data_IF_073272851391
#
_entry.id   IF_073272851391
#
_cell.length_a   1.000
_cell.length_b   1.000
_cell.length_c   1.000
_cell.angle_alpha   90.00
_cell.angle_beta   90.00
_cell.angle_gamma   90.00
#
_symmetry.space_group_name_H-M   'P 1'
#
loop_
_entity.id
_entity.type
_entity.pdbx_description
1 polymer ?
#
# COMPACT_ATOMS: atom_id res chain seq x y z
N UNK A 1 -15.68 2.01 -21.35
CA UNK A 1 -14.80 3.40 -21.54
C UNK A 1 -16.28 4.20 -20.78
N UNK A 2 -17.40 4.37 -21.25
CA UNK A 2 -18.61 5.07 -20.69
C UNK A 2 -19.12 4.87 -19.33
N UNK A 3 -19.04 3.79 -18.96
CA UNK A 3 -19.61 3.04 -17.12
C UNK A 3 -18.48 3.94 -16.63
N UNK A 4 -17.00 4.09 -17.08
CA UNK A 4 -16.04 4.58 -16.27
C UNK A 4 -16.35 6.31 -15.83
N UNK A 5 -16.29 6.74 -16.64
CA UNK A 5 -17.15 8.20 -16.80
C UNK A 5 -17.99 8.33 -15.62
N UNK A 6 -19.25 7.49 -16.05
CA UNK A 6 -20.46 7.75 -14.70
C UNK A 6 -19.79 7.50 -13.66
N UNK A 7 -19.43 6.38 -13.63
CA UNK A 7 -18.81 6.48 -11.82
C UNK A 7 -18.03 7.02 -11.23
N UNK A 8 -17.17 8.23 -12.58
CA UNK A 8 -16.41 9.43 -12.17
C UNK A 8 -16.99 10.12 -11.42
N UNK A 9 -17.88 10.77 -12.89
CA UNK A 9 -19.40 11.53 -12.47
C UNK A 9 -19.89 11.61 -10.98
N UNK A 10 -20.26 10.38 -10.70
CA UNK A 10 -20.88 9.74 -9.15
C UNK A 10 -19.90 10.04 -8.47
N UNK A 11 -18.47 9.61 -8.10
CA UNK A 11 -18.11 10.18 -6.89
C UNK A 11 -17.83 11.68 -7.17
N UNK A 12 -17.38 12.06 -7.94
CA UNK A 12 -17.34 13.61 -8.23
C UNK A 12 -18.73 14.50 -7.31
N UNK A 13 -19.51 13.52 -7.59
CA UNK A 13 -20.68 14.48 -7.18
C UNK A 13 -20.74 14.46 -5.78
N UNK A 14 -20.62 13.43 -4.65
CA UNK A 14 -20.53 12.68 -3.84
C UNK A 14 -19.32 13.37 -2.82
N UNK A 15 -18.35 13.78 -3.84
CA UNK A 15 -17.10 14.48 -3.05
C UNK A 15 -17.72 15.72 -3.04
N UNK A 16 -18.73 16.89 -3.62
CA UNK A 16 -19.01 18.02 -3.98
C UNK A 16 -19.75 18.07 -2.28
N UNK A 17 -20.74 17.02 -2.22
CA UNK A 17 -21.70 17.19 -0.95
C UNK A 17 -20.78 17.04 -0.10
N UNK A 18 -19.60 15.68 0.15
CA UNK A 18 -19.02 16.28 1.65
C UNK A 18 -18.55 17.34 2.04
N UNK A 19 -18.05 17.94 0.78
CA UNK A 19 -17.31 19.43 1.43
C UNK A 19 -18.32 20.39 1.73
N UNK A 20 -19.70 20.25 0.90
CA UNK A 20 -20.39 21.57 1.63
C UNK A 20 -20.95 20.92 3.37
N UNK A 21 -20.95 19.32 3.17
CA UNK A 21 -21.15 18.88 4.47
C UNK A 21 -20.10 19.37 5.60
N UNK A 22 -18.86 19.49 5.38
CA UNK A 22 -18.01 19.80 6.00
C UNK A 22 -17.60 21.39 6.10
N UNK A 23 -18.36 22.26 5.20
CA UNK A 23 -18.64 23.63 5.09
C UNK A 23 -19.64 24.01 5.99
N UNK A 24 -20.31 23.33 5.94
CA UNK A 24 -22.08 23.69 7.03
C UNK A 24 -21.55 22.44 8.67
N UNK A 25 -20.65 22.36 8.86
CA UNK A 25 -20.26 21.81 10.24
C UNK A 25 -19.28 22.91 10.88
N UNK A 26 -18.30 23.36 9.95
CA UNK A 26 -17.39 24.31 10.10
C UNK A 26 -17.99 25.60 11.14
N UNK A 27 -19.25 25.89 9.90
CA UNK A 27 -20.64 26.82 10.30
C UNK A 27 -20.70 26.83 11.47
N UNK A 28 -21.22 25.76 11.66
CA UNK A 28 -22.17 25.52 13.19
C UNK A 28 -20.97 25.57 14.14
N UNK A 29 -19.57 25.22 14.15
CA UNK A 29 -19.01 24.87 14.89
C UNK A 29 -18.67 26.64 15.17
N UNK A 30 -18.56 27.50 14.48
CA UNK A 30 -18.21 28.62 14.54
C UNK A 30 -19.32 29.08 15.67
N UNK A 31 -20.67 29.31 15.30
CA UNK A 31 -21.63 29.41 16.10
C UNK A 31 -21.89 28.81 17.23
N UNK A 32 -21.35 27.78 17.48
CA UNK A 32 -21.18 27.02 18.70
C UNK A 32 -20.06 28.22 19.77
N UNK A 33 -18.72 28.58 19.07
CA UNK A 33 -18.10 29.33 19.75
C UNK A 33 -18.51 30.45 20.11
N UNK A 34 -19.51 30.91 19.58
CA UNK A 34 -20.01 32.36 19.48
C UNK A 34 -20.89 32.83 20.95
N UNK A 35 -22.14 31.18 20.72
CA UNK A 35 -22.32 30.76 22.14
C UNK A 35 -21.75 31.20 23.27
N UNK A 36 -20.88 29.87 23.77
CA UNK A 36 -19.70 29.94 24.29
C UNK A 36 -19.31 30.80 24.90
N UNK A 37 -19.17 32.05 23.87
CA UNK A 37 -17.96 33.15 24.39
C UNK A 37 -19.10 34.57 24.80
N UNK A 38 -20.45 34.39 24.47
CA UNK A 38 -21.65 35.15 25.19
C UNK A 38 -21.77 34.70 26.56
N UNK A 39 -22.00 33.35 26.69
CA UNK A 39 -22.11 32.76 28.72
C UNK A 39 -20.92 32.61 28.79
N UNK A 40 -19.79 33.17 28.89
CA UNK A 40 -18.51 32.98 29.79
C UNK A 40 -18.18 31.80 29.54
N UNK A 41 -18.29 30.87 28.82
CA UNK A 41 -17.64 29.40 28.70
C UNK A 41 -16.50 29.02 28.29
N UNK A 42 -15.84 28.10 28.69
CA UNK A 42 -13.91 28.06 27.59
C UNK A 42 -14.19 27.89 26.59
N UNK A 43 -13.22 28.95 25.50
CA UNK A 43 -13.59 28.36 24.48
C UNK A 43 -12.36 27.52 24.19
N UNK A 44 -12.49 26.10 23.76
CA UNK A 44 -10.95 25.31 23.43
C UNK A 44 -10.91 26.00 22.01
N UNK A 45 -10.14 26.35 21.72
CA UNK A 45 -9.74 26.72 20.09
C UNK A 45 -9.94 25.33 19.11
N UNK A 46 -11.05 25.56 18.42
CA UNK A 46 -11.16 24.00 17.64
C UNK A 46 -10.44 24.26 16.08
N UNK A 47 -10.54 25.26 15.98
CA UNK A 47 -10.43 26.22 14.68
C UNK A 47 -9.40 25.24 13.93
N UNK A 48 -8.05 25.41 14.31
CA UNK A 48 -7.18 24.68 14.08
C UNK A 48 -6.89 23.56 13.91
N UNK A 49 -7.30 22.33 15.05
CA UNK A 49 -7.43 21.42 15.08
C UNK A 49 -8.74 20.42 14.25
N UNK A 50 -9.92 21.60 13.58
CA UNK A 50 -10.81 20.88 12.79
C UNK A 50 -10.25 20.44 11.41
N UNK A 51 -10.01 21.66 11.27
CA UNK A 51 -9.08 22.07 10.04
C UNK A 51 -8.30 20.67 9.70
N UNK A 52 -7.48 20.65 10.68
CA UNK A 52 -6.29 19.16 10.43
C UNK A 52 -6.76 17.85 10.87
N UNK A 53 -7.93 18.18 11.12
CA UNK A 53 -8.96 16.77 11.22
C UNK A 53 -9.65 16.43 10.33
N UNK A 54 -9.91 17.56 9.55
CA UNK A 54 -10.86 16.86 8.51
C UNK A 54 -9.58 16.91 7.15
N UNK A 55 -8.48 17.48 7.37
CA UNK A 55 -7.59 17.23 6.16
C UNK A 55 -6.62 15.29 6.46
N UNK A 56 -6.78 14.96 7.39
CA UNK A 56 -6.13 13.48 8.02
C UNK A 56 -7.74 12.89 7.76
N UNK A 57 -8.99 12.91 7.77
CA UNK A 57 -10.04 12.46 7.56
C UNK A 57 -9.76 12.23 6.00
N UNK A 58 -9.92 13.46 5.67
CA UNK A 58 -10.00 13.15 3.49
C UNK A 58 -8.65 12.26 3.22
N UNK A 59 -7.36 12.89 3.72
CA UNK A 59 -6.22 11.81 3.40
C UNK A 59 -6.52 10.64 3.68
N UNK A 60 -6.85 10.19 4.60
CA UNK A 60 -7.08 8.52 4.87
C UNK A 60 -8.33 7.99 4.20
N UNK A 61 -9.82 8.84 3.52
CA UNK A 61 -10.46 8.74 2.48
C UNK A 61 -10.07 8.29 1.50
N UNK A 62 -9.15 9.41 0.96
CA UNK A 62 -8.22 9.24 -0.40
C UNK A 62 -7.33 7.61 -0.19
N UNK A 63 -6.51 7.39 0.74
CA UNK A 63 -5.96 6.69 0.87
C UNK A 63 -6.41 5.46 0.88
N UNK A 64 -7.20 5.16 1.20
CA UNK A 64 -8.11 3.86 1.75
C UNK A 64 -9.16 3.50 0.25
N UNK A 65 -9.58 4.84 -0.59
CA UNK A 65 -10.21 4.45 -1.96
C UNK A 65 -9.30 3.87 -2.40
N UNK A 66 -7.62 4.23 -2.39
CA UNK A 66 -7.11 3.80 -3.65
C UNK A 66 -6.42 2.54 -3.19
N UNK A 67 -6.61 1.82 -2.01
CA UNK A 67 -6.10 0.69 -1.44
C UNK A 67 -7.37 -0.53 -1.82
N UNK A 68 -8.27 0.10 -1.84
CA UNK A 68 -9.61 -0.44 -2.61
C UNK A 68 -9.53 -0.91 -4.25
N UNK A 69 -8.96 0.54 -4.96
CA UNK A 69 -8.74 0.31 -6.32
C UNK A 69 -7.73 -0.69 -6.85
N UNK A 70 -6.55 -0.66 -5.66
CA UNK A 70 -5.10 -1.12 -5.88
C UNK A 70 -5.21 -2.56 -5.57
N UNK A 71 -6.89 -3.32 -4.60
CA UNK A 71 -6.69 -4.29 -4.28
C UNK A 71 -7.09 -5.22 -5.13
N UNK A 72 -7.20 -5.27 -6.60
CA UNK A 72 -7.46 -5.55 -8.20
C UNK A 72 -6.39 -5.97 -8.94
N UNK A 73 -5.24 -5.35 -8.00
CA UNK A 73 -3.93 -5.51 -9.11
C UNK A 73 -3.94 -4.63 -10.50
N UNK A 74 -2.70 -4.80 -10.85
CA UNK A 74 -2.46 -3.82 -12.01
C UNK A 74 -3.10 -4.03 -13.04
N UNK A 75 -3.36 -3.61 -14.25
CA UNK A 75 -4.08 -4.49 -15.47
C UNK A 75 -3.28 -4.87 -16.59
N UNK A 76 -1.95 -4.10 -16.69
CA UNK A 76 -0.84 -4.76 -17.44
C UNK A 76 0.19 -5.63 -17.09
N UNK A 77 0.07 -6.66 -17.31
CA UNK A 77 1.32 -7.62 -16.98
C UNK A 77 2.14 -7.77 -18.01
N UNK A 78 3.24 -8.24 -17.68
CA UNK A 78 4.95 -8.42 -18.50
C UNK A 78 4.46 -10.48 -18.74
N UNK A 79 4.12 -10.89 -20.34
CA UNK A 79 3.72 -11.98 -20.45
C UNK A 79 5.05 -13.18 -20.52
N UNK A 80 5.78 -12.43 -20.22
CA UNK A 80 7.59 -13.07 -20.38
C UNK A 80 7.97 -13.49 -18.80
N UNK A 81 6.82 -13.37 -17.84
CA UNK A 81 7.03 -13.41 -16.24
C UNK A 81 6.29 -14.63 -16.12
N UNK A 82 6.39 -16.21 -15.99
CA UNK A 82 5.87 -16.45 -15.38
C UNK A 82 6.04 -17.21 -14.51
N UNK A 83 7.13 -16.81 -13.30
CA UNK A 83 7.06 -17.04 -11.95
C UNK A 83 7.64 -15.92 -11.10
N UNK A 84 7.02 -15.51 -10.55
CA UNK A 84 7.79 -15.03 -9.08
C UNK A 84 7.99 -15.25 -7.61
N UNK A 85 9.02 -15.67 -7.05
CA UNK A 85 9.66 -16.00 -6.02
C UNK A 85 9.39 -14.99 -4.83
N UNK A 86 8.64 -14.32 -3.63
CA UNK A 86 8.76 -13.60 -2.74
C UNK A 86 9.25 -14.74 -1.27
N UNK A 87 10.93 -13.86 -1.16
CA UNK A 87 11.46 -13.98 0.21
C UNK A 87 11.05 -13.34 1.59
N UNK A 88 10.28 -14.06 1.96
CA UNK A 88 9.84 -13.29 3.28
C UNK A 88 8.62 -12.80 3.02
N UNK A 89 8.16 -13.56 2.02
CA UNK A 89 6.76 -13.23 1.46
C UNK A 89 5.40 -13.14 2.90
N UNK A 90 5.58 -13.68 3.95
CA UNK A 90 4.36 -13.65 4.74
C UNK A 90 4.85 -12.90 5.70
N UNK A 91 5.75 -11.96 5.69
CA UNK A 91 6.01 -10.77 5.95
C UNK A 91 5.00 -9.52 5.64
N UNK A 92 4.70 -8.29 6.70
CA UNK A 92 3.98 -6.96 5.76
C UNK A 92 3.84 -6.66 4.79
N UNK A 93 5.52 -6.45 4.29
CA UNK A 93 5.76 -5.71 3.32
C UNK A 93 5.37 -6.90 2.30
N UNK A 94 6.23 -8.20 1.82
CA UNK A 94 6.13 -8.99 1.30
C UNK A 94 4.88 -9.85 1.13
N UNK A 95 4.37 -9.95 2.34
CA UNK A 95 2.72 -10.28 1.84
C UNK A 95 1.59 -9.23 0.90
N UNK A 96 2.03 -8.14 1.66
CA UNK A 96 1.48 -6.95 0.74
C UNK A 96 1.56 -7.15 -1.03
N UNK A 97 2.89 -7.62 -1.47
CA UNK A 97 3.51 -7.33 -2.94
C UNK A 97 2.79 -8.62 -3.50
N UNK A 98 3.26 -10.05 -2.50
CA UNK A 98 2.18 -11.27 -3.31
C UNK A 98 0.96 -10.96 -3.52
N UNK A 99 0.09 -10.33 -2.46
CA UNK A 99 -1.27 -10.32 -2.60
C UNK A 99 -1.42 -8.91 -4.14
N UNK A 100 -0.93 -7.92 -4.45
CA UNK A 100 -0.69 -7.12 -5.64
C UNK A 100 -0.60 -8.04 -6.56
N UNK A 101 0.81 -8.56 -6.70
CA UNK A 101 1.16 -9.33 -7.74
C UNK A 101 0.04 -10.22 -7.94
N UNK A 102 -0.10 -11.20 -7.23
CA UNK A 102 -1.41 -12.28 -7.38
C UNK A 102 -2.32 -11.78 -8.27
N UNK A 103 -3.08 -10.22 -7.58
CA UNK A 103 -4.29 -9.98 -8.27
C UNK A 103 -3.82 -8.96 -9.61
N UNK A 104 -3.01 -9.41 -9.91
CA UNK A 104 -2.32 -8.55 -11.26
C UNK A 104 -2.19 -9.89 -12.41
N UNK A 105 -2.54 -11.06 -11.85
CA UNK A 105 -2.31 -12.41 -12.56
C UNK A 105 -0.86 -13.24 -12.90
N UNK A 106 -0.08 -12.94 -11.76
CA UNK A 106 1.48 -13.21 -11.59
C UNK A 106 0.80 -14.76 -10.74
N UNK A 107 1.66 -15.82 -11.65
CA UNK A 107 1.83 -16.88 -10.43
C UNK A 107 3.07 -17.12 -9.57
N UNK A 108 2.48 -16.68 -7.83
CA UNK A 108 3.78 -16.02 -6.98
C UNK A 108 3.77 -17.24 -6.05
N UNK A 109 5.11 -17.89 -5.79
CA UNK A 109 5.21 -18.96 -4.52
C UNK A 109 6.13 -17.67 -3.73
N UNK A 110 5.68 -18.39 -2.23
CA UNK A 110 6.38 -17.62 -1.26
C UNK A 110 7.57 -18.47 -0.87
N UNK A 111 8.97 -18.40 -0.54
CA UNK A 111 9.95 -18.92 0.19
C UNK A 111 10.19 -18.11 1.78
N UNK A 112 10.05 -18.61 2.48
CA UNK A 112 9.98 -18.14 3.77
C UNK A 112 11.13 -19.18 4.94
N UNK A 113 11.16 -18.63 6.41
CA UNK A 113 11.98 -19.43 7.44
C UNK A 113 11.95 -21.04 7.33
N UNK A 114 10.94 -20.93 6.71
CA UNK A 114 10.42 -23.10 7.18
C UNK A 114 10.80 -23.86 6.02
N UNK A 115 10.97 -22.78 4.65
CA UNK A 115 11.03 -23.66 3.61
C UNK A 115 12.23 -24.00 2.76
N UNK A 116 13.21 -23.12 3.58
CA UNK A 116 14.30 -23.45 3.10
C UNK A 116 14.86 -24.91 2.78
N UNK A 117 14.58 -26.26 3.58
CA UNK A 117 14.87 -27.31 3.11
C UNK A 117 14.18 -27.78 1.55
N UNK A 118 13.73 -26.97 0.96
CA UNK A 118 12.97 -27.16 -0.36
C UNK A 118 12.62 -25.97 -1.26
N UNK A 119 13.25 -25.14 -1.15
CA UNK A 119 14.09 -24.03 -1.54
C UNK A 119 14.39 -24.05 -3.14
N UNK A 120 15.24 -24.92 -3.00
CA UNK A 120 15.44 -25.44 -5.16
C UNK A 120 14.39 -25.93 -5.86
N UNK A 121 13.31 -26.39 -5.29
CA UNK A 121 12.03 -26.28 -5.66
C UNK A 121 11.34 -25.04 -5.94
N UNK A 122 11.44 -24.63 -4.94
CA UNK A 122 11.02 -23.30 -5.06
C UNK A 122 11.22 -22.38 -5.58
N UNK A 123 12.40 -22.13 -6.38
CA UNK A 123 12.90 -21.37 -7.13
C UNK A 123 13.21 -21.69 -8.51
N UNK A 124 13.01 -22.98 -8.32
CA UNK A 124 12.88 -23.72 -9.74
C UNK A 124 12.45 -22.83 -10.82
N UNK A 125 12.85 -22.65 -11.84
CA UNK A 125 12.11 -21.73 -12.74
C UNK A 125 11.26 -20.45 -12.98
N UNK A 126 11.87 -19.80 -12.04
CA UNK A 126 11.87 -18.18 -10.88
C UNK A 126 11.75 -17.36 -12.26
N UNK A 127 11.39 -16.96 -12.88
CA UNK A 127 11.87 -15.22 -13.18
C UNK A 127 12.37 -14.13 -12.84
N UNK A 128 11.71 -14.24 -11.48
CA UNK A 128 11.76 -12.81 -10.54
C UNK A 128 12.04 -13.71 -8.92
N UNK A 129 12.84 -12.78 -8.31
CA UNK A 129 13.10 -13.64 -7.16
C UNK A 129 12.94 -11.81 -6.15
N UNK A 130 12.20 -11.91 -5.06
CA UNK A 130 12.03 -10.50 -4.25
C UNK A 130 12.35 -10.78 -2.84
N UNK A 131 13.39 -10.27 -2.61
CA UNK A 131 13.85 -10.47 -1.66
C UNK A 131 13.28 -9.45 -0.25
N UNK A 132 12.03 -9.96 0.93
CA UNK A 132 11.91 -8.86 1.48
C UNK A 132 11.54 -9.58 2.59
N UNK A 133 12.93 -9.27 3.24
CA UNK A 133 13.61 -9.68 4.86
C UNK A 133 13.30 -8.55 5.50
N UNK A 134 13.70 -8.33 7.05
CA UNK A 134 14.33 -7.40 7.58
C UNK A 134 15.50 -7.06 7.23
N UNK A 135 15.86 -5.86 7.19
CA UNK A 135 17.05 -5.48 6.91
C UNK A 135 18.92 -6.02 7.36
N UNK A 136 18.59 -6.35 8.27
CA UNK A 136 19.87 -6.96 9.04
C UNK A 136 19.90 -8.24 8.07
N UNK A 137 19.13 -8.86 7.91
CA UNK A 137 18.65 -10.43 7.36
C UNK A 137 18.73 -10.24 5.90
N UNK A 138 18.97 -9.61 4.96
CA UNK A 138 19.23 -8.90 3.27
C UNK A 138 20.52 -9.79 3.17
N UNK A 139 21.54 -9.14 3.28
CA UNK A 139 22.81 -9.83 3.19
C UNK A 139 22.49 -11.32 2.97
N UNK A 140 22.88 -11.74 4.02
CA UNK A 140 22.72 -13.29 4.76
C UNK A 140 21.55 -14.06 3.76
N UNK A 141 20.69 -13.48 3.70
CA UNK A 141 19.23 -14.29 2.69
C UNK A 141 20.02 -14.27 2.05
N UNK A 142 20.43 -12.59 0.83
CA UNK A 142 21.34 -13.41 -0.24
C UNK A 142 22.09 -13.80 -0.72
N UNK A 143 23.04 -14.31 0.16
CA UNK A 143 24.10 -15.36 0.27
C UNK A 143 23.30 -16.26 0.20
N UNK A 144 22.48 -17.10 0.97
CA UNK A 144 21.73 -18.06 0.74
C UNK A 144 21.14 -18.79 -0.47
N UNK A 145 20.66 -17.38 -1.01
CA UNK A 145 19.77 -17.51 -2.55
C UNK A 145 21.04 -17.93 -3.52
N UNK A 146 21.93 -17.53 -3.64
CA UNK A 146 23.34 -17.57 -4.70
C UNK A 146 23.31 -19.02 -5.11
N UNK A 147 23.18 -20.27 -4.57
CA UNK A 147 23.40 -21.72 -5.31
C UNK A 147 22.28 -21.87 -6.14
N UNK A 148 20.80 -21.04 -5.69
CA UNK A 148 19.98 -20.95 -6.64
C UNK A 148 19.48 -20.09 -7.78
N UNK A 149 20.09 -19.03 -8.06
CA UNK A 149 20.11 -17.96 -9.18
C UNK A 149 20.76 -18.40 -10.15
N UNK A 150 19.94 -17.81 -11.28
CA UNK A 150 20.42 -18.20 -12.46
C UNK A 150 20.55 -16.86 -13.35
N UNK A 151 21.77 -17.30 -14.28
CA UNK A 151 21.67 -15.63 -15.37
C UNK A 151 20.27 -14.99 -15.60
N UNK A 152 19.38 -16.09 -15.42
CA UNK A 152 17.94 -15.60 -16.37
C UNK A 152 17.44 -14.71 -15.39
N UNK A 153 17.60 -15.04 -13.95
CA UNK A 153 16.52 -14.78 -12.86
C UNK A 153 16.90 -12.98 -12.48
N UNK A 154 15.67 -12.19 -12.34
CA UNK A 154 15.69 -11.14 -12.20
C UNK A 154 15.61 -11.03 -10.45
N UNK A 155 17.03 -10.36 -9.86
CA UNK A 155 16.79 -10.15 -8.19
C UNK A 155 16.64 -9.15 -8.08
N UNK A 156 15.70 -9.01 -6.90
CA UNK A 156 15.05 -7.68 -6.57
C UNK A 156 15.05 -8.02 -5.01
N UNK A 157 15.53 -6.58 -4.03
CA UNK A 157 15.34 -6.38 -2.65
C UNK A 157 14.26 -4.75 -2.48
N UNK A 158 13.96 -5.05 -1.39
CA UNK A 158 12.81 -4.06 -0.86
C UNK A 158 13.69 -3.12 0.03
N UNK A 159 14.66 -3.25 0.31
CA UNK A 159 15.03 -2.21 1.41
C UNK A 159 15.50 -1.39 0.94
N UNK A 160 15.37 -0.37 1.92
CA UNK A 160 15.53 1.18 1.93
C UNK A 160 17.31 1.61 2.01
N UNK A 161 18.17 0.99 2.66
CA UNK A 161 19.36 1.23 2.63
C UNK A 161 20.57 0.34 1.47
N UNK A 162 21.37 0.82 0.82
CA UNK A 162 21.85 -0.04 -0.22
C UNK A 162 23.42 -0.23 0.10
N UNK A 163 23.76 0.70 1.12
CA UNK A 163 25.51 0.27 1.31
C UNK A 163 25.99 -0.76 1.61
N UNK A 164 25.12 -1.99 2.18
CA UNK A 164 25.80 -3.33 2.45
C UNK A 164 25.26 -4.66 1.37
N UNK A 165 23.96 -4.23 0.68
CA UNK A 165 23.47 -5.46 -0.32
C UNK A 165 23.79 -5.54 -1.53
N UNK A 166 24.84 -4.14 -1.77
CA UNK A 166 25.56 -4.18 -3.18
C UNK A 166 27.07 -4.44 -2.95
#
# INVERSE_FOLDING_TARGET
>A
MEALKDLRSEIDSLDRELIQLFAKRLELVSQVGKVKHQHGLPIYAPEREIADLIEDVLRRFMRESYANENQFGFKTINSDIHKIVIVGGYGKLGGLFARYLRASGYPISILDREDWAVAESILANADVVIVSVPINLTLETIESLKPYLTENMLLADLTSVKREPL
#
